data_IF_933644865890
#
_entry.id   IF_933644865890
#
_cell.length_a   1.000
_cell.length_b   1.000
_cell.length_c   1.000
_cell.angle_alpha   90.00
_cell.angle_beta   90.00
_cell.angle_gamma   90.00
#
_symmetry.space_group_name_H-M   'P 1'
#
loop_
_entity.id
_entity.type
_entity.pdbx_description
1 polymer ?
#
# COMPACT_ATOMS: atom_id res chain seq x y z
N UNK A 1 -22.90 22.82 -34.34
CA UNK A 1 -22.46 21.38 -33.56
C UNK A 1 -21.68 20.90 -34.36
N UNK A 2 -20.72 20.26 -34.08
CA UNK A 2 -19.60 19.39 -34.52
C UNK A 2 -20.57 18.07 -34.76
N UNK A 3 -21.20 17.23 -35.71
CA UNK A 3 -22.08 16.27 -35.49
C UNK A 3 -21.60 14.63 -35.97
N UNK A 4 -20.30 14.87 -35.33
CA UNK A 4 -19.84 13.40 -35.76
C UNK A 4 -19.26 12.45 -34.62
N UNK A 5 -20.01 12.92 -33.05
CA UNK A 5 -19.80 11.98 -31.89
C UNK A 5 -18.79 12.22 -31.32
N UNK A 6 -17.65 12.57 -31.98
CA UNK A 6 -16.26 12.89 -31.67
C UNK A 6 -16.47 14.13 -30.37
N UNK A 7 -15.50 13.80 -29.00
CA UNK A 7 -15.80 14.86 -27.79
C UNK A 7 -14.66 16.37 -28.56
N UNK A 8 -14.80 17.14 -28.36
CA UNK A 8 -13.80 18.00 -28.34
C UNK A 8 -12.18 17.70 -27.93
N UNK A 9 -11.36 17.77 -28.71
CA UNK A 9 -10.00 17.66 -27.94
C UNK A 9 -9.77 18.01 -26.47
N UNK A 10 -10.54 19.38 -25.90
CA UNK A 10 -10.09 19.95 -25.01
C UNK A 10 -11.40 18.87 -23.52
N UNK A 11 -12.12 18.78 -24.13
CA UNK A 11 -13.38 17.38 -23.48
C UNK A 11 -12.28 16.66 -23.39
N UNK A 12 -12.09 15.76 -23.91
CA UNK A 12 -10.91 14.93 -23.84
C UNK A 12 -9.80 14.81 -22.96
N UNK A 13 -8.90 16.33 -22.97
CA UNK A 13 -7.79 16.66 -21.76
C UNK A 13 -8.43 16.21 -20.95
N UNK A 14 -9.75 17.15 -20.16
CA UNK A 14 -10.13 17.45 -19.01
C UNK A 14 -10.85 15.94 -18.39
N UNK A 15 -11.30 14.91 -18.94
CA UNK A 15 -11.60 13.59 -18.54
C UNK A 15 -10.33 12.77 -18.31
N UNK A 16 -9.13 12.95 -18.95
CA UNK A 16 -8.08 12.10 -18.84
C UNK A 16 -7.44 12.79 -17.81
N UNK A 17 -7.21 13.98 -17.53
CA UNK A 17 -7.01 14.70 -16.40
C UNK A 17 -7.46 14.34 -14.76
N UNK A 18 -8.88 14.69 -15.00
CA UNK A 18 -9.45 13.74 -13.78
C UNK A 18 -9.18 12.05 -13.30
N UNK A 19 -9.08 11.52 -14.84
CA UNK A 19 -9.07 10.02 -14.54
C UNK A 19 -7.72 9.84 -13.84
N UNK A 20 -6.78 10.48 -14.44
CA UNK A 20 -5.08 10.40 -13.98
C UNK A 20 -5.09 10.68 -12.36
N UNK A 21 -5.84 12.11 -12.03
CA UNK A 21 -5.52 12.81 -10.46
C UNK A 21 -6.40 10.96 -9.50
N UNK A 22 -7.81 10.60 -9.96
CA UNK A 22 -8.41 9.29 -9.36
C UNK A 22 -7.12 8.61 -9.25
N UNK A 23 -6.36 8.15 -10.37
CA UNK A 23 -5.83 6.95 -9.96
C UNK A 23 -4.56 7.47 -9.01
N UNK A 24 -4.11 8.62 -9.37
CA UNK A 24 -3.00 8.48 -8.19
C UNK A 24 -3.38 9.02 -7.04
N UNK A 25 -4.67 9.10 -6.85
CA UNK A 25 -4.73 9.71 -4.95
C UNK A 25 -5.23 7.96 -5.08
N UNK A 26 -5.79 7.07 -5.82
CA UNK A 26 -6.07 5.53 -5.15
C UNK A 26 -4.46 5.12 -4.61
N UNK A 27 -3.55 5.13 -6.00
CA UNK A 27 -2.59 4.38 -5.38
C UNK A 27 -1.57 5.60 -4.17
N UNK A 28 -1.67 6.59 -3.83
CA UNK A 28 -1.39 7.00 -2.36
C UNK A 28 -1.99 6.29 -1.24
N UNK A 29 -3.90 6.62 -0.95
CA UNK A 29 -4.63 5.99 -0.42
C UNK A 29 -3.91 4.03 0.19
N UNK A 30 -3.55 3.38 -1.03
CA UNK A 30 -3.11 2.51 -1.10
C UNK A 30 -2.02 2.32 -0.69
N UNK A 31 -1.11 2.78 -0.55
CA UNK A 31 0.17 3.15 -0.15
C UNK A 31 0.25 3.07 1.24
N UNK A 32 -0.43 4.43 2.10
CA UNK A 32 -0.92 4.41 3.10
C UNK A 32 -1.51 2.77 3.76
N UNK A 33 -1.98 2.91 3.32
CA UNK A 33 -3.21 1.32 3.66
C UNK A 33 -2.12 -0.01 3.89
N UNK A 34 -1.05 0.07 3.23
CA UNK A 34 0.12 -0.73 3.22
C UNK A 34 0.98 -0.75 4.43
N UNK A 35 1.00 0.74 4.58
CA UNK A 35 1.67 1.24 5.59
C UNK A 35 1.61 0.96 7.17
N UNK A 36 0.26 1.00 7.32
CA UNK A 36 -0.76 0.89 8.68
C UNK A 36 -0.39 -0.94 8.93
N UNK A 37 -1.03 -1.51 7.99
CA UNK A 37 -0.85 -3.28 7.67
C UNK A 37 1.10 -3.25 8.56
N UNK A 38 2.05 -2.62 7.48
CA UNK A 38 3.36 -3.50 8.70
C UNK A 38 3.48 -2.52 9.85
N UNK A 39 3.07 -1.51 9.92
CA UNK A 39 2.79 -0.89 11.38
C UNK A 39 2.43 -2.26 12.25
N UNK A 40 1.07 -2.49 12.39
CA UNK A 40 0.60 -3.70 12.74
C UNK A 40 1.34 -4.98 12.81
N UNK A 41 1.89 -5.42 11.73
CA UNK A 41 2.48 -6.69 12.01
C UNK A 41 3.78 -6.25 12.58
N UNK A 42 4.26 -5.30 12.74
CA UNK A 42 5.78 -4.94 13.21
C UNK A 42 5.08 -4.80 15.09
N UNK A 43 4.25 -4.53 15.46
CA UNK A 43 3.79 -4.21 16.76
C UNK A 43 3.14 -5.90 16.82
N UNK A 44 3.07 -6.17 16.13
CA UNK A 44 2.53 -8.37 16.46
C UNK A 44 3.46 -8.68 16.44
N UNK A 45 4.78 -8.47 15.94
CA UNK A 45 5.80 -9.19 16.05
C UNK A 45 6.72 -9.09 17.36
N UNK A 46 6.88 -7.76 17.74
CA UNK A 46 7.20 -7.45 18.93
C UNK A 46 6.46 -8.11 20.00
N UNK A 47 5.12 -7.98 20.14
CA UNK A 47 4.36 -9.00 21.35
C UNK A 47 4.49 -10.15 21.39
N UNK A 48 4.72 -10.74 20.22
CA UNK A 48 5.15 -12.71 19.69
C UNK A 48 6.63 -12.41 20.60
N UNK A 49 7.74 -12.01 20.35
CA UNK A 49 9.05 -11.73 21.00
C UNK A 49 8.82 -11.67 22.15
N UNK A 50 8.03 -10.65 22.61
CA UNK A 50 8.17 -10.75 24.21
C UNK A 50 7.56 -11.99 25.00
N UNK A 51 6.06 -11.98 24.38
CA UNK A 51 5.68 -13.68 24.42
C UNK A 51 7.02 -14.57 24.82
N UNK A 52 7.71 -15.21 23.56
CA UNK A 52 8.67 -15.71 23.42
C UNK A 52 10.07 -15.73 24.31
N UNK A 53 10.17 -14.69 24.96
CA UNK A 53 11.35 -14.04 25.60
C UNK A 53 11.22 -14.36 27.31
N UNK A 54 10.06 -14.49 27.75
CA UNK A 54 8.87 -14.77 28.96
C UNK A 54 9.28 -16.54 29.17
N UNK A 55 9.71 -17.10 28.19
CA UNK A 55 10.15 -18.83 28.32
C UNK A 55 9.06 -19.32 28.34
N UNK A 56 8.92 -20.84 28.41
CA UNK A 56 7.89 -22.26 28.53
C UNK A 56 8.19 -22.89 27.26
N UNK A 57 7.33 -23.63 27.20
CA UNK A 57 6.91 -24.89 26.28
C UNK A 57 6.62 -24.10 24.56
N UNK A 58 6.04 -22.87 24.72
CA UNK A 58 5.00 -22.61 23.40
C UNK A 58 6.55 -21.37 22.50
N UNK A 59 7.69 -20.95 23.48
CA UNK A 59 8.55 -20.45 23.27
C UNK A 59 9.12 -20.32 21.56
N UNK A 60 8.90 -21.49 20.53
CA UNK A 60 9.41 -21.65 19.54
C UNK A 60 8.47 -20.72 18.98
N UNK A 61 7.04 -21.86 19.33
CA UNK A 61 6.38 -21.38 18.55
C UNK A 61 5.83 -19.79 18.47
N UNK A 62 6.09 -19.20 19.73
CA UNK A 62 5.80 -17.17 19.57
C UNK A 62 6.82 -16.47 18.59
N UNK A 63 8.36 -17.22 18.74
CA UNK A 63 9.15 -17.17 17.74
C UNK A 63 8.81 -17.24 16.15
N UNK A 64 8.55 -18.32 15.73
CA UNK A 64 7.33 -18.75 14.20
C UNK A 64 7.22 -17.93 13.97
N UNK A 65 6.07 -17.39 15.00
CA UNK A 65 4.95 -16.39 14.70
C UNK A 65 5.73 -14.69 14.65
N UNK A 66 6.06 -14.48 15.28
CA UNK A 66 7.23 -13.27 15.25
C UNK A 66 7.83 -13.28 13.45
N UNK A 67 8.15 -14.17 13.66
CA UNK A 67 9.43 -14.36 11.77
C UNK A 67 7.96 -14.07 10.93
N UNK A 68 7.36 -14.63 10.95
CA UNK A 68 5.61 -14.46 10.22
C UNK A 68 5.22 -13.22 9.90
N UNK A 69 5.15 -12.27 11.25
CA UNK A 69 4.34 -11.40 11.32
C UNK A 69 5.74 -10.26 10.98
N UNK A 70 7.16 -10.56 10.82
CA UNK A 70 7.86 -9.21 10.26
C UNK A 70 8.29 -9.66 8.68
N UNK A 71 7.53 -10.85 8.09
CA UNK A 71 7.81 -11.13 6.78
C UNK A 71 6.56 -10.21 6.19
N UNK A 72 5.46 -11.04 7.22
CA UNK A 72 3.92 -9.81 6.53
C UNK A 72 4.29 -8.53 6.91
N UNK A 73 4.79 -7.70 7.69
CA UNK A 73 5.10 -6.05 7.18
C UNK A 73 6.21 -6.01 6.57
N UNK A 74 7.19 -6.51 6.05
CA UNK A 74 8.56 -6.42 5.27
C UNK A 74 7.37 -6.47 3.36
N UNK A 75 6.40 -6.78 3.61
CA UNK A 75 5.49 -6.92 2.34
C UNK A 75 5.24 -6.34 2.38
N UNK A 76 4.24 -5.72 3.45
CA UNK A 76 3.10 -4.99 3.39
C UNK A 76 4.00 -3.22 2.83
N UNK A 77 5.51 -3.43 4.05
CA UNK A 77 6.57 -2.03 3.09
C UNK A 77 6.68 -1.88 1.88
N UNK A 78 7.02 -3.46 1.10
CA UNK A 78 7.65 -3.20 -0.19
C UNK A 78 6.53 -3.11 -1.26
N UNK A 79 5.11 -3.57 -1.06
CA UNK A 79 3.81 -2.75 -0.94
C UNK A 79 3.91 -1.29 -1.30
N UNK A 80 3.82 -0.75 -0.38
CA UNK A 80 3.76 1.04 0.05
C UNK A 80 4.60 1.53 -0.48
N UNK A 81 5.53 1.07 -0.84
CA UNK A 81 7.21 1.35 -1.69
C UNK A 81 6.44 1.85 -3.43
N UNK A 82 6.20 0.48 -3.71
CA UNK A 82 5.26 0.67 -4.90
C UNK A 82 4.43 1.29 -5.39
N UNK A 83 3.19 1.53 -4.46
CA UNK A 83 1.91 2.19 -4.82
C UNK A 83 2.33 3.72 -4.76
N UNK A 84 3.15 4.26 -3.86
CA UNK A 84 3.76 5.62 -3.85
C UNK A 84 4.71 5.72 -5.28
N UNK A 85 5.64 4.97 -5.86
CA UNK A 85 5.99 4.68 -7.01
C UNK A 85 5.32 5.08 -7.90
N UNK A 86 4.23 4.18 -8.09
CA UNK A 86 2.79 4.38 -9.19
C UNK A 86 2.07 5.83 -9.10
N UNK A 87 1.49 6.33 -7.94
CA UNK A 87 1.19 7.60 -7.25
C UNK A 87 1.99 8.92 -8.21
N UNK A 88 3.92 8.89 -7.80
CA UNK A 88 4.39 9.52 -8.24
C UNK A 88 4.66 10.10 -9.57
N UNK A 89 5.03 8.91 -10.34
CA UNK A 89 4.91 8.64 -11.81
C UNK A 89 3.84 8.82 -12.46
N UNK A 90 2.24 9.05 -12.08
CA UNK A 90 1.14 9.38 -12.61
C UNK A 90 1.59 11.04 -13.71
N UNK A 91 1.17 11.01 -14.39
CA UNK A 91 1.37 12.27 -15.22
C UNK A 91 0.95 13.66 -14.79
N UNK A 92 1.47 14.40 -14.28
CA UNK A 92 0.72 15.50 -13.85
C UNK A 92 0.52 16.21 -15.47
N UNK A 93 -0.86 16.25 -15.77
CA UNK A 93 -1.51 16.65 -17.16
C UNK A 93 -1.63 18.19 -16.58
#
# INVERSE_FOLDING_TARGET
MNDDGRLPSDVIREQLARQVLRSRRMAVALAEAHERVALTEEETAETYETLAARGGPHRQRFRGKAEAARKAAATAHTCAIWAYWIADRAPDL
#
